data_IF_306640908087
#
_entry.id   IF_306640908087
#
_cell.length_a   1.000
_cell.length_b   1.000
_cell.length_c   1.000
_cell.angle_alpha   90.00
_cell.angle_beta   90.00
_cell.angle_gamma   90.00
#
_symmetry.space_group_name_H-M   'P 1'
#
loop_
_entity.id
_entity.type
_entity.pdbx_description
1 polymer ?
#
# COMPACT_ATOMS: atom_id res chain seq x y z
N UNK A 1 3.84 -19.76 25.56
CA UNK A 1 2.94 -18.72 24.83
C UNK A 1 3.59 -18.64 23.45
N UNK A 2 2.40 -19.15 22.65
CA UNK A 2 2.43 -18.74 21.35
C UNK A 2 3.26 -17.32 21.01
N UNK A 3 4.53 -17.24 19.63
CA UNK A 3 4.48 -15.92 19.56
C UNK A 3 3.71 -15.18 18.53
N UNK A 4 3.62 -13.91 19.20
CA UNK A 4 2.46 -12.58 18.51
C UNK A 4 2.58 -12.99 17.26
N UNK A 5 1.62 -13.03 16.06
CA UNK A 5 1.49 -13.00 15.04
C UNK A 5 0.95 -11.13 14.67
N UNK A 6 1.41 -10.07 14.34
CA UNK A 6 0.86 -8.93 13.93
C UNK A 6 1.03 -8.61 12.36
N UNK A 7 0.25 -7.85 11.94
CA UNK A 7 -0.02 -7.59 10.63
C UNK A 7 0.11 -5.96 10.74
N UNK A 8 0.69 -5.35 10.44
CA UNK A 8 1.03 -3.86 10.37
C UNK A 8 0.11 -3.71 9.04
N UNK A 9 -0.99 -2.88 8.32
CA UNK A 9 -1.69 -2.50 7.10
C UNK A 9 -1.73 -1.43 6.84
N UNK A 10 -0.73 -0.96 5.83
CA UNK A 10 -0.43 0.50 5.20
C UNK A 10 -1.51 0.72 4.26
N UNK A 11 -2.50 2.03 4.47
CA UNK A 11 -3.63 1.99 3.03
C UNK A 11 -2.97 2.90 1.95
N UNK A 12 -3.13 3.00 1.12
CA UNK A 12 -2.97 3.69 -0.56
C UNK A 12 -3.19 5.64 0.14
N UNK A 13 -2.53 6.19 -0.84
CA UNK A 13 -3.47 7.84 -0.92
C UNK A 13 -4.37 7.89 -1.02
N UNK A 14 -5.22 8.80 -0.34
CA UNK A 14 -6.88 9.62 -0.31
C UNK A 14 -7.81 7.96 0.79
N UNK A 15 -6.91 7.29 1.18
CA UNK A 15 -7.86 6.35 2.03
C UNK A 15 -7.48 6.08 3.55
N UNK A 16 -7.94 5.35 4.28
CA UNK A 16 -8.25 5.01 5.78
C UNK A 16 -7.84 3.71 5.38
N UNK A 17 -7.62 3.25 7.18
CA UNK A 17 -7.72 1.97 7.89
C UNK A 17 -8.85 0.94 7.55
N UNK A 18 -9.58 1.80 7.25
CA UNK A 18 -10.86 0.96 7.16
C UNK A 18 -10.84 0.15 5.45
N UNK A 19 -10.37 0.45 4.52
CA UNK A 19 -9.76 0.22 3.18
C UNK A 19 -9.57 -1.78 3.55
N UNK A 20 -9.31 -2.06 4.44
CA UNK A 20 -8.68 -3.58 5.03
C UNK A 20 -9.93 -4.19 5.53
N UNK A 21 -10.78 -3.63 5.45
CA UNK A 21 -12.25 -4.36 6.34
C UNK A 21 -12.57 -5.61 5.73
N UNK A 22 -12.69 -5.89 4.46
CA UNK A 22 -12.86 -7.40 3.77
C UNK A 22 -12.10 -8.18 4.19
N UNK A 23 -10.35 -7.16 4.27
CA UNK A 23 -9.71 -8.24 4.26
C UNK A 23 -8.93 -8.92 5.93
N UNK A 24 -9.10 -8.29 6.29
CA UNK A 24 -8.71 -9.04 8.05
C UNK A 24 -9.76 -10.40 8.47
N UNK A 25 -10.50 -10.21 7.99
CA UNK A 25 -11.43 -11.34 8.83
C UNK A 25 -10.44 -12.95 7.91
N UNK A 26 -9.61 -12.83 7.15
CA UNK A 26 -8.97 -13.80 6.72
C UNK A 26 -7.35 -14.29 7.14
N UNK A 27 -6.77 -12.91 7.47
CA UNK A 27 -5.68 -12.76 8.59
C UNK A 27 -6.02 -13.54 9.72
N UNK A 28 -6.99 -13.02 9.93
CA UNK A 28 -7.62 -13.24 11.59
C UNK A 28 -7.43 -14.74 12.08
N UNK A 29 -8.54 -15.56 11.60
CA UNK A 29 -8.70 -16.96 11.00
C UNK A 29 -7.51 -17.32 11.05
N UNK A 30 -6.71 -17.04 10.76
CA UNK A 30 -5.12 -17.67 10.77
C UNK A 30 -4.51 -17.28 12.04
N UNK A 31 -5.08 -16.41 12.63
CA UNK A 31 -4.24 -16.28 14.30
C UNK A 31 -3.71 -14.89 14.10
N UNK A 32 -3.74 -13.95 12.94
CA UNK A 32 -3.17 -12.51 12.87
C UNK A 32 -3.84 -11.37 13.75
N UNK A 33 -3.32 -10.95 14.43
CA UNK A 33 -3.69 -9.67 14.83
C UNK A 33 -3.45 -8.67 14.21
N UNK A 34 -4.38 -7.91 12.91
CA UNK A 34 -4.31 -7.19 12.31
C UNK A 34 -4.94 -5.72 12.83
N UNK A 35 -3.28 -4.77 12.49
CA UNK A 35 -3.34 -3.05 13.24
C UNK A 35 -3.29 -2.56 11.54
N UNK A 36 -4.58 -1.55 11.23
CA UNK A 36 -4.12 -1.13 10.13
C UNK A 36 -5.33 0.69 10.54
N UNK A 37 -3.35 1.11 11.01
CA UNK A 37 -4.43 2.87 11.14
C UNK A 37 -4.55 3.36 9.86
N UNK A 38 -4.92 4.25 10.59
CA UNK A 38 -5.79 5.67 9.43
C UNK A 38 -4.05 6.77 9.95
N UNK A 39 -3.21 6.78 9.09
CA UNK A 39 -2.22 8.06 8.56
C UNK A 39 -2.49 9.06 9.36
N UNK A 40 -2.29 9.81 10.15
CA UNK A 40 -2.47 11.51 10.29
C UNK A 40 -4.19 11.84 10.12
N UNK A 41 -4.77 10.88 11.23
CA UNK A 41 -6.48 10.75 10.98
C UNK A 41 -7.20 12.25 11.62
N UNK A 42 -6.17 13.06 12.34
CA UNK A 42 -6.79 14.32 12.76
C UNK A 42 -6.45 15.83 11.16
N UNK A 43 -5.39 15.21 10.53
CA UNK A 43 -5.10 16.12 9.38
C UNK A 43 -5.58 15.71 7.86
N UNK A 44 -5.66 14.05 7.60
CA UNK A 44 -6.62 13.48 6.40
C UNK A 44 -8.24 13.11 6.90
N UNK A 45 -8.71 14.40 6.15
CA UNK A 45 -10.26 14.19 6.59
C UNK A 45 -11.16 14.43 4.98
N UNK A 46 -11.92 13.84 4.87
CA UNK A 46 -13.48 13.75 4.04
C UNK A 46 -13.62 15.02 3.27
N UNK A 47 -13.14 15.94 3.98
CA UNK A 47 -13.56 18.02 3.30
C UNK A 47 -12.76 18.80 4.17
N UNK A 48 -12.35 19.65 3.96
CA UNK A 48 -11.83 20.61 4.59
C UNK A 48 -10.57 20.47 5.62
N UNK A 49 -9.73 20.10 4.59
CA UNK A 49 -8.24 19.45 5.73
C UNK A 49 -7.50 20.61 5.98
N UNK A 50 -7.10 20.44 7.06
CA UNK A 50 -6.39 21.73 7.59
C UNK A 50 -4.99 21.95 6.58
N UNK A 51 -4.85 23.05 7.06
CA UNK A 51 -3.44 23.73 6.14
C UNK A 51 -1.96 22.70 6.64
N UNK A 52 -1.99 22.61 7.44
CA UNK A 52 -1.67 21.43 8.02
C UNK A 52 -0.81 20.01 7.68
N UNK A 53 -1.88 19.62 6.85
CA UNK A 53 -1.55 18.37 6.08
C UNK A 53 -0.69 18.79 4.77
N UNK A 54 -1.05 19.65 4.18
CA UNK A 54 0.32 20.06 2.77
C UNK A 54 1.67 20.55 3.43
N UNK A 55 1.68 20.20 4.82
CA UNK A 55 3.54 20.13 5.18
C UNK A 55 3.91 18.61 5.03
N UNK A 56 2.75 17.88 4.96
CA UNK A 56 3.16 16.24 5.54
C UNK A 56 3.68 15.93 4.09
N UNK A 57 5.07 15.43 3.73
CA UNK A 57 5.86 14.68 2.65
C UNK A 57 6.12 12.84 2.99
N UNK A 58 6.26 12.34 1.86
CA UNK A 58 6.14 10.76 2.05
C UNK A 58 7.12 10.24 3.35
N UNK A 59 8.42 10.95 3.96
CA UNK A 59 9.45 10.89 5.12
C UNK A 59 8.22 10.92 6.33
N UNK A 60 7.43 11.93 6.57
CA UNK A 60 6.39 11.95 7.96
C UNK A 60 6.14 10.70 7.74
N UNK A 61 5.08 9.93 6.63
CA UNK A 61 4.31 8.54 5.89
C UNK A 61 5.30 7.68 6.59
N UNK A 62 5.97 7.44 6.32
CA UNK A 62 7.74 6.71 6.63
C UNK A 62 8.17 6.37 7.78
N UNK A 63 8.33 7.52 8.59
CA UNK A 63 8.55 8.08 9.95
C UNK A 63 7.56 7.08 10.59
N UNK A 64 6.04 7.60 10.46
CA UNK A 64 5.12 7.30 11.53
C UNK A 64 4.73 5.91 11.13
N UNK A 65 5.09 5.07 10.35
CA UNK A 65 4.79 3.39 10.34
C UNK A 65 5.79 3.04 10.56
N UNK A 66 7.10 3.13 10.53
CA UNK A 66 8.60 2.80 11.36
C UNK A 66 8.33 2.96 12.71
N UNK A 67 7.97 4.06 13.49
CA UNK A 67 7.55 4.30 14.63
C UNK A 67 6.72 3.27 15.15
N UNK A 68 5.27 2.68 14.44
CA UNK A 68 3.81 1.71 14.77
C UNK A 68 4.94 0.53 14.71
N UNK A 69 5.54 0.34 13.34
CA UNK A 69 6.13 -1.12 13.67
C UNK A 69 7.43 -1.11 15.08
N UNK A 70 8.25 -0.36 15.10
CA UNK A 70 9.12 -0.68 16.67
C UNK A 70 7.78 -0.61 17.69
N UNK A 71 6.90 0.27 17.86
CA UNK A 71 6.24 -0.02 18.85
C UNK A 71 5.75 -1.93 19.08
N UNK A 72 4.91 -2.01 18.31
CA UNK A 72 4.65 -3.71 17.68
C UNK A 72 5.56 -4.39 18.41
N UNK A 73 6.84 -4.26 18.05
CA UNK A 73 7.84 -5.04 18.22
C UNK A 73 8.06 -5.10 19.71
N UNK A 74 8.24 -3.91 20.02
CA UNK A 74 8.46 -3.56 21.73
C UNK A 74 7.61 -4.13 22.60
N UNK A 75 6.15 -4.18 22.46
CA UNK A 75 5.18 -4.86 22.78
C UNK A 75 4.90 -6.07 23.01
N UNK A 76 4.93 -6.48 21.68
CA UNK A 76 4.39 -7.85 20.93
C UNK A 76 6.27 -8.97 21.50
N UNK A 77 7.42 -8.48 21.31
CA UNK A 77 9.04 -8.75 21.09
C UNK A 77 9.07 -9.75 19.65
N UNK A 78 8.15 -9.61 18.55
CA UNK A 78 8.55 -9.55 17.28
C UNK A 78 8.07 -8.69 16.54
N UNK A 79 9.17 -8.35 15.52
CA UNK A 79 8.80 -7.23 14.49
C UNK A 79 7.24 -7.90 13.58
N UNK A 80 6.86 -6.90 13.06
CA UNK A 80 5.41 -7.39 12.64
C UNK A 80 5.99 -7.59 11.11
N UNK A 81 4.79 -8.30 10.46
CA UNK A 81 4.85 -8.41 9.05
C UNK A 81 3.63 -7.11 8.96
N UNK A 82 4.42 -6.73 7.40
CA UNK A 82 3.31 -5.37 6.83
C UNK A 82 2.82 -5.58 5.72
N UNK A 83 1.78 -5.39 5.03
CA UNK A 83 0.87 -5.22 3.78
C UNK A 83 0.92 -3.96 3.58
N UNK A 84 1.16 -3.63 2.31
CA UNK A 84 0.59 -1.87 1.90
C UNK A 84 0.18 -2.33 0.55
N UNK A 85 -1.15 -1.24 0.60
CA UNK A 85 -1.87 -0.68 -0.62
C UNK A 85 -0.91 0.46 -1.56
N UNK A 86 -0.71 0.16 -2.43
CA UNK A 86 -0.40 1.59 -3.35
C UNK A 86 0.53 2.41 -3.11
N UNK A 87 0.70 3.55 -2.09
CA UNK A 87 1.41 4.12 -1.49
C UNK A 87 2.26 3.16 -0.66
N UNK A 88 0.55 3.25 0.43
CA UNK A 88 1.43 2.08 1.55
C UNK A 88 2.35 1.15 1.02
N UNK A 89 1.77 0.54 -0.21
CA UNK A 89 2.83 -0.70 -0.63
C UNK A 89 4.59 0.07 -0.96
N UNK A 90 4.33 1.29 -1.23
CA UNK A 90 6.08 1.78 -1.40
C UNK A 90 6.31 2.29 0.03
N UNK A 91 5.61 2.59 1.10
CA UNK A 91 6.15 2.87 2.72
C UNK A 91 6.66 1.20 2.82
N UNK A 92 6.25 0.28 2.56
CA UNK A 92 6.07 -1.12 3.52
C UNK A 92 7.34 -1.63 2.75
N UNK A 93 8.09 -1.35 0.91
CA UNK A 93 9.32 -1.85 0.71
C UNK A 93 10.28 -0.80 1.26
N UNK A 94 10.16 0.66 1.90
CA UNK A 94 11.28 0.62 2.66
C UNK A 94 11.62 0.74 4.02
N UNK A 95 10.12 -0.14 5.04
CA UNK A 95 10.53 -0.31 6.09
C UNK A 95 10.99 -1.85 5.83
N UNK A 96 10.76 -2.72 4.95
CA UNK A 96 11.35 -3.68 4.44
C UNK A 96 13.24 -3.39 4.33
N UNK A 97 13.14 -2.13 3.94
CA UNK A 97 14.79 -1.94 3.59
C UNK A 97 15.06 -1.38 5.02
N UNK A 98 14.53 -0.59 5.72
CA UNK A 98 15.28 -0.32 7.28
C UNK A 98 14.99 -1.82 8.59
N UNK A 99 14.99 -3.12 8.05
CA UNK A 99 14.70 -3.96 8.57
C UNK A 99 13.38 -3.81 9.78
N UNK A 100 12.65 -3.03 9.85
CA UNK A 100 11.85 -2.80 10.58
C UNK A 100 10.39 -3.69 10.79
N UNK A 101 10.37 -4.81 9.86
CA UNK A 101 9.67 -5.80 9.83
C UNK A 101 9.98 -7.30 9.42
N UNK A 102 9.02 -8.01 9.70
CA UNK A 102 9.50 -9.47 9.33
C UNK A 102 9.75 -9.96 7.90
N UNK A 103 8.62 -9.74 7.38
CA UNK A 103 7.82 -9.85 6.31
C UNK A 103 7.17 -8.76 5.47
N UNK A 104 6.52 -8.89 4.36
CA UNK A 104 6.76 -7.91 3.78
C UNK A 104 5.51 -7.93 2.33
N UNK A 105 4.45 -7.45 2.17
CA UNK A 105 3.68 -7.72 1.01
C UNK A 105 3.52 -6.19 0.47
N UNK A 106 3.49 -6.36 -0.75
CA UNK A 106 3.47 -5.04 -1.82
C UNK A 106 2.18 -5.28 -2.65
N UNK A 107 0.80 -4.90 -2.34
CA UNK A 107 -0.28 -4.76 -2.82
C UNK A 107 -0.52 -3.86 -3.57
N UNK A 108 -0.30 -4.31 -5.20
CA UNK A 108 -0.50 -3.01 -6.13
C UNK A 108 0.28 -1.67 -5.80
N UNK A 109 1.61 -1.79 -5.32
CA UNK A 109 2.69 -0.82 -5.00
C UNK A 109 2.56 0.61 -6.06
N UNK A 110 3.00 1.62 -5.17
CA UNK A 110 3.11 3.08 -5.69
C UNK A 110 4.86 2.60 -6.13
N UNK A 111 5.45 2.73 -7.20
CA UNK A 111 6.90 2.32 -7.49
C UNK A 111 7.62 2.90 -6.81
N UNK A 112 9.01 2.44 -6.40
CA UNK A 112 10.31 3.19 -5.73
C UNK A 112 11.27 3.48 -6.91
N UNK A 113 11.75 4.60 -6.85
CA UNK A 113 12.40 5.03 -8.24
C UNK A 113 13.35 4.35 -9.26
N UNK A 114 13.29 3.94 -10.39
CA UNK A 114 13.58 3.45 -11.63
C UNK A 114 12.76 2.61 -12.07
N UNK A 115 11.28 2.14 -11.14
CA UNK A 115 10.34 1.48 -11.66
C UNK A 115 8.86 1.62 -12.54
N UNK A 116 9.38 3.09 -12.43
CA UNK A 116 7.85 3.60 -12.58
C UNK A 116 7.87 3.48 -14.49
N UNK A 117 6.45 3.43 -14.45
CA UNK A 117 5.81 3.40 -16.12
C UNK A 117 4.84 4.84 -15.81
N UNK A 118 4.80 5.70 -16.78
CA UNK A 118 3.84 6.24 -16.93
C UNK A 118 3.01 6.31 -17.89
N UNK A 119 1.49 6.18 -17.67
CA UNK A 119 0.57 6.02 -18.91
C UNK A 119 -0.58 6.49 -18.64
N UNK A 120 -1.16 6.68 -20.17
CA UNK A 120 -2.21 8.15 -20.13
C UNK A 120 -3.25 7.26 -19.02
N UNK A 121 -3.58 6.13 -18.43
CA UNK A 121 -4.38 5.93 -17.80
C UNK A 121 -4.03 6.43 -16.19
N UNK A 122 -3.06 6.25 -16.01
CA UNK A 122 -2.20 7.26 -14.70
C UNK A 122 -2.37 8.66 -14.81
N UNK A 123 -2.50 9.35 -15.93
CA UNK A 123 -2.48 10.43 -15.70
C UNK A 123 -3.80 10.74 -16.04
N UNK A 124 -5.02 10.17 -16.39
CA UNK A 124 -6.09 10.17 -16.30
C UNK A 124 -6.82 10.13 -14.72
N UNK A 125 -6.51 9.16 -14.25
CA UNK A 125 -6.65 9.25 -12.76
C UNK A 125 -6.32 10.13 -11.91
N UNK A 126 -5.19 11.05 -12.13
CA UNK A 126 -4.39 12.57 -11.47
C UNK A 126 -4.66 13.19 -12.13
N UNK A 127 -5.02 13.65 -12.96
CA UNK A 127 -5.13 14.62 -13.66
C UNK A 127 -5.39 15.75 -13.44
N UNK A 128 -6.28 16.02 -12.03
CA UNK A 128 -6.81 17.15 -11.23
C UNK A 128 -5.20 17.64 -10.26
N UNK A 129 -4.25 16.55 -10.20
CA UNK A 129 -3.41 16.91 -9.11
C UNK A 129 -2.05 17.29 -10.29
N UNK A 130 -2.06 16.58 -11.04
CA UNK A 130 -0.91 16.98 -12.26
C UNK A 130 -1.22 18.03 -13.09
N UNK A 131 -2.16 18.53 -13.53
CA UNK A 131 -2.38 20.23 -13.67
C UNK A 131 -2.22 21.27 -12.56
N UNK A 132 -2.40 21.07 -11.48
CA UNK A 132 -2.04 21.71 -10.40
C UNK A 132 -0.20 21.55 -9.70
N UNK A 133 -0.33 20.73 -9.67
CA UNK A 133 1.37 20.42 -8.98
C UNK A 133 1.52 21.22 -8.42
N UNK A 134 0.63 21.49 -7.76
CA UNK A 134 0.78 22.75 -6.10
C UNK A 134 1.01 21.67 -4.42
N UNK A 135 2.47 21.51 -4.40
CA UNK A 135 2.76 20.82 -3.64
C UNK A 135 2.63 21.36 -1.72
N UNK A 136 1.91 22.91 -1.73
CA UNK A 136 1.67 23.19 -0.61
C UNK A 136 -0.07 23.40 -0.83
N UNK A 137 -0.75 22.58 -0.98
CA UNK A 137 -1.83 22.34 -1.34
C UNK A 137 -2.33 20.60 -1.11
N UNK A 138 -3.89 20.85 -0.65
CA UNK A 138 -4.03 18.88 -0.49
C UNK A 138 -5.29 19.10 -1.23
N UNK A 139 -4.97 17.67 -1.87
CA UNK A 139 -6.16 17.23 -2.66
C UNK A 139 -6.86 15.32 -2.17
N UNK A 140 -7.72 15.94 -3.02
CA UNK A 140 -8.70 14.30 -3.02
C UNK A 140 -8.81 13.94 -4.92
N UNK A 141 -8.33 12.55 -4.96
CA UNK A 141 -8.74 12.41 -5.94
C UNK A 141 -9.68 12.67 -7.03
N UNK A 142 -10.23 13.37 -8.29
CA UNK A 142 -11.44 13.75 -8.54
C UNK A 142 -12.28 12.64 -8.70
N UNK A 143 -13.29 13.06 -8.69
CA UNK A 143 -14.85 11.51 -8.70
C UNK A 143 -14.37 10.72 -10.12
N UNK A 144 -14.16 11.31 -11.24
CA UNK A 144 -13.88 10.70 -12.48
C UNK A 144 -12.33 10.12 -12.74
N UNK A 145 -11.88 10.75 -12.29
CA UNK A 145 -10.49 9.70 -12.01
C UNK A 145 -10.68 8.89 -11.19
N UNK A 146 -11.06 8.98 -10.00
CA UNK A 146 -11.62 7.85 -8.64
C UNK A 146 -12.22 6.41 -9.70
N UNK A 147 -13.49 6.85 -10.65
CA UNK A 147 -13.91 5.71 -10.49
C UNK A 147 -13.44 5.46 -12.31
N UNK A 148 -12.62 6.22 -12.86
CA UNK A 148 -11.74 5.00 -14.30
C UNK A 148 -10.74 4.66 -13.45
N UNK A 149 -9.60 4.99 -12.51
CA UNK A 149 -8.25 4.62 -12.41
C UNK A 149 -8.25 3.49 -10.77
N UNK A 150 -9.23 4.24 -10.36
CA UNK A 150 -8.77 3.66 -8.79
C UNK A 150 -10.11 2.63 -8.65
N UNK A 151 -11.36 2.72 -9.28
CA UNK A 151 -12.04 1.79 -8.74
C UNK A 151 -12.76 0.81 -9.48
N UNK A 152 -11.93 1.29 -11.12
CA UNK A 152 -12.45 0.84 -12.15
C UNK A 152 -13.55 -0.65 -12.34
N UNK A 153 -12.67 -1.99 -11.68
CA UNK A 153 -13.32 -3.23 -11.59
C UNK A 153 -14.01 -3.26 -10.50
N UNK A 154 -14.51 -2.07 -9.33
CA UNK A 154 -15.52 -2.67 -8.36
C UNK A 154 -16.74 -2.30 -9.28
N UNK A 155 -18.16 -2.84 -8.39
CA UNK A 155 -19.24 -2.84 -9.03
C UNK A 155 -19.78 -0.88 -9.13
N UNK A 156 -20.21 -0.71 -10.45
CA UNK A 156 -20.68 0.99 -10.20
C UNK A 156 -21.19 1.21 -8.94
N UNK A 157 -22.64 0.58 -8.71
CA UNK A 157 -23.16 1.04 -7.60
C UNK A 157 -22.60 0.83 -6.33
N UNK A 158 -21.43 0.50 -5.71
CA UNK A 158 -20.34 0.73 -4.55
C UNK A 158 -19.90 1.78 -4.75
N UNK A 159 -19.34 2.13 -6.26
CA UNK A 159 -18.29 3.65 -6.34
C UNK A 159 -19.05 4.81 -5.20
N UNK A 160 -19.84 5.49 -5.24
CA UNK A 160 -20.10 6.29 -4.37
C UNK A 160 -19.76 6.17 -2.88
N UNK A 161 -20.38 4.90 -2.51
CA UNK A 161 -20.02 5.00 -1.07
C UNK A 161 -18.51 4.70 -0.66
N UNK A 162 -17.49 4.11 -1.52
CA UNK A 162 -16.29 4.14 -1.46
C UNK A 162 -15.52 5.74 -1.79
N UNK A 163 -16.05 6.10 -2.73
CA UNK A 163 -15.96 7.56 -2.81
C UNK A 163 -16.23 8.74 -2.10
N UNK A 164 -17.27 8.52 -1.30
CA UNK A 164 -17.78 9.41 -0.21
C UNK A 164 -16.68 9.24 1.22
N UNK A 165 -16.31 7.85 1.63
CA UNK A 165 -14.97 7.88 2.30
C UNK A 165 -13.87 8.59 1.98
N UNK A 166 -13.26 9.09 0.89
CA UNK A 166 -12.33 9.18 0.06
C UNK A 166 -12.05 10.43 1.30
N UNK A 167 -10.22 10.73 1.55
CA UNK A 167 -9.79 11.21 2.42
C UNK A 167 -9.10 11.97 1.24
N UNK A 168 -8.60 13.67 2.47
CA UNK A 168 -7.43 14.72 1.51
C UNK A 168 -5.91 13.83 1.81
N UNK A 169 -5.13 14.04 1.03
CA UNK A 169 -3.74 13.92 1.40
C UNK A 169 -2.86 15.00 0.48
N UNK A 170 -1.96 15.01 1.05
CA UNK A 170 -1.06 16.19 0.82
C UNK A 170 -0.37 16.22 -0.51
N UNK A 171 -0.19 17.41 -1.04
CA UNK A 171 0.01 17.63 -2.31
C UNK A 171 1.95 17.56 -2.76
N UNK A 172 2.36 17.40 -1.50
CA UNK A 172 3.52 17.26 -0.87
C UNK A 172 3.78 15.70 -1.35
N UNK A 173 3.27 14.89 -0.82
CA UNK A 173 3.16 13.32 -0.76
C UNK A 173 2.67 13.04 -2.43
N UNK A 174 1.95 13.52 -2.88
CA UNK A 174 2.27 12.85 -4.51
C UNK A 174 2.96 13.49 -5.18
N UNK A 175 3.83 14.81 -4.84
CA UNK A 175 5.01 15.02 -5.54
C UNK A 175 6.03 14.30 -5.56
N UNK A 176 6.20 13.99 -3.86
CA UNK A 176 7.19 12.89 -3.34
C UNK A 176 6.96 11.20 -4.01
N UNK A 177 6.28 10.97 -4.39
CA UNK A 177 5.48 10.01 -4.92
C UNK A 177 6.08 10.26 -6.30
N UNK A 178 6.07 10.99 -6.94
CA UNK A 178 6.34 11.45 -8.80
C UNK A 178 7.53 11.70 -8.73
N UNK A 179 8.01 12.41 -8.02
CA UNK A 179 9.79 12.34 -8.22
C UNK A 179 10.67 10.43 -7.59
N UNK A 180 9.82 9.70 -6.61
CA UNK A 180 10.28 8.49 -6.71
C UNK A 180 10.94 8.74 -5.87
N UNK A 181 10.97 7.72 -4.71
CA UNK A 181 11.77 7.41 -3.47
C UNK A 181 12.46 5.96 -3.82
N UNK A 182 13.79 6.24 -3.52
CA UNK A 182 14.77 5.32 -3.32
C UNK A 182 14.23 4.28 -2.36
N UNK A 183 14.82 2.91 -2.78
CA UNK A 183 14.60 1.76 -2.16
C UNK A 183 15.99 0.64 -3.14
N UNK A 184 16.46 0.29 -1.77
CA UNK A 184 18.28 -0.41 -2.00
C UNK A 184 17.34 -1.91 -2.22
N UNK A 185 17.29 -2.86 -2.81
CA UNK A 185 17.13 -3.99 -2.70
C UNK A 185 17.35 -4.75 -2.09
N UNK A 186 19.05 -4.53 -2.08
CA UNK A 186 20.24 -5.19 -1.47
C UNK A 186 20.25 -5.31 -0.09
N UNK A 187 19.34 -4.52 0.70
CA UNK A 187 19.45 -4.12 2.09
C UNK A 187 18.31 -5.26 2.33
N UNK A 188 17.24 -5.77 1.93
CA UNK A 188 16.16 -6.44 1.98
C UNK A 188 16.87 -7.76 2.28
N UNK A 189 16.52 -8.19 3.26
CA UNK A 189 16.61 -9.33 3.62
C UNK A 189 15.73 -10.23 4.62
N UNK A 190 14.69 -10.09 4.58
CA UNK A 190 13.29 -10.77 4.50
C UNK A 190 12.57 -11.13 3.25
N UNK A 191 11.41 -11.87 3.61
CA UNK A 191 10.53 -12.78 2.68
C UNK A 191 9.94 -11.36 1.88
N UNK A 192 9.55 -11.60 0.55
CA UNK A 192 8.48 -10.76 0.29
C UNK A 192 7.73 -10.55 -1.21
N UNK A 193 6.40 -10.21 -0.83
CA UNK A 193 5.53 -10.45 -2.13
C UNK A 193 5.40 -9.57 -2.94
N UNK A 194 5.78 -9.19 -4.00
CA UNK A 194 4.61 -8.40 -4.88
C UNK A 194 3.55 -8.95 -5.49
N UNK A 195 2.68 -7.91 -5.51
CA UNK A 195 1.07 -8.11 -6.05
C UNK A 195 1.01 -7.36 -7.15
N UNK A 196 0.90 -8.03 -8.43
CA UNK A 196 0.27 -6.83 -9.46
C UNK A 196 -1.52 -7.07 -9.95
N UNK A 197 -2.13 -6.09 -10.15
CA UNK A 197 -3.58 -5.98 -10.85
C UNK A 197 -3.52 -5.80 -12.22
N UNK A 198 -4.12 -6.87 -13.32
CA UNK A 198 -3.97 -6.77 -14.19
C UNK A 198 -4.79 -5.49 -15.20
N UNK A 199 -5.72 -5.21 -14.46
CA UNK A 199 -6.44 -3.84 -15.33
C UNK A 199 -6.37 -2.83 -14.32
N UNK A 200 -5.31 -2.67 -13.49
CA UNK A 200 -5.15 -1.82 -12.61
C UNK A 200 -4.61 -0.54 -13.78
N UNK A 201 -5.19 0.69 -13.27
CA UNK A 201 -4.86 1.99 -14.04
C UNK A 201 -4.34 3.15 -12.96
N UNK A 202 -4.12 3.05 -11.93
CA UNK A 202 -3.23 3.74 -10.86
C UNK A 202 -1.60 3.36 -10.90
N UNK A 203 -1.64 2.18 -10.82
CA UNK A 203 0.01 1.49 -10.68
C UNK A 203 -0.55 0.25 -11.69
N UNK A 204 0.45 0.79 -12.95
CA UNK A 204 0.05 -0.08 -13.94
C UNK A 204 0.83 -1.83 -13.90
N UNK A 205 0.42 -2.63 -14.23
CA UNK A 205 0.90 -4.10 -13.81
C UNK A 205 2.49 -4.16 -14.54
N UNK A 206 2.65 -3.66 -15.69
CA UNK A 206 4.06 -2.79 -15.82
C UNK A 206 4.97 -2.58 -15.40
N UNK A 207 4.55 -1.49 -14.43
CA UNK A 207 5.29 -1.12 -13.53
C UNK A 207 5.60 -1.75 -12.09
N UNK A 208 4.55 -2.52 -11.76
CA UNK A 208 4.65 -3.79 -10.32
C UNK A 208 5.61 -4.96 -11.02
N UNK A 209 5.47 -5.14 -12.32
CA UNK A 209 6.24 -6.40 -12.68
C UNK A 209 7.75 -5.82 -12.56
N UNK A 210 7.98 -4.50 -12.94
CA UNK A 210 9.66 -4.16 -12.84
C UNK A 210 10.09 -4.19 -11.25
N UNK A 211 8.87 -3.67 -10.20
CA UNK A 211 9.16 -4.27 -8.77
C UNK A 211 8.96 -5.32 -8.20
N UNK A 212 8.53 -6.40 -9.05
CA UNK A 212 8.86 -7.94 -8.59
C UNK A 212 10.64 -8.30 -9.22
N UNK A 213 10.17 -7.78 -10.34
CA UNK A 213 12.08 -7.97 -11.11
C UNK A 213 12.85 -7.49 -10.47
N UNK A 214 12.67 -6.04 -9.70
CA UNK A 214 13.45 -5.47 -8.65
C UNK A 214 14.04 -6.71 -7.26
N UNK A 215 12.66 -6.76 -6.29
CA UNK A 215 12.96 -7.74 -5.33
C UNK A 215 13.50 -9.18 -5.57
N UNK A 216 13.15 -9.82 -6.97
CA UNK A 216 14.15 -10.71 -7.48
C UNK A 216 15.51 -10.81 -7.27
N UNK A 217 15.92 -9.99 -7.06
CA UNK A 217 17.63 -9.44 -7.20
C UNK A 217 17.89 -9.40 -4.94
N UNK A 218 16.71 -9.61 -4.82
CA UNK A 218 17.55 -9.19 -3.13
C UNK A 218 17.97 -9.90 -2.67
N UNK A 219 18.46 -10.16 -1.35
CA UNK A 219 19.58 -10.88 -0.97
C UNK A 219 18.48 -12.33 -0.51
N UNK A 220 16.98 -12.44 0.12
CA UNK A 220 15.97 -13.36 -0.30
C UNK A 220 14.86 -13.12 -1.17
N UNK A 221 15.18 -13.81 -1.96
CA UNK A 221 14.29 -13.56 -3.18
C UNK A 221 13.19 -13.43 -2.95
N UNK A 222 12.45 -12.35 -3.75
CA UNK A 222 10.75 -11.87 -3.61
C UNK A 222 10.36 -12.65 -4.76
N UNK A 223 8.98 -13.45 -4.28
CA UNK A 223 8.18 -13.65 -4.56
C UNK A 223 7.14 -12.33 -5.55
N UNK A 224 6.74 -12.82 -6.73
CA UNK A 224 5.63 -11.91 -7.54
C UNK A 224 4.51 -12.94 -8.00
N UNK A 225 2.75 -12.31 -7.44
CA UNK A 225 2.31 -12.79 -8.14
C UNK A 225 1.17 -11.83 -9.02
N UNK A 226 0.18 -12.12 -9.81
CA UNK A 226 -0.60 -11.43 -10.72
C UNK A 226 -2.09 -11.49 -10.56
N UNK A 227 -3.39 -10.92 -10.36
CA UNK A 227 -3.87 -11.30 -10.63
C UNK A 227 -4.88 -10.49 -12.48
N UNK A 228 -5.01 -11.35 -12.98
CA UNK A 228 -5.27 -10.21 -14.67
C UNK A 228 -6.53 -9.76 -14.46
N UNK A 229 -7.71 -10.23 -13.61
CA UNK A 229 -8.51 -9.92 -13.28
C UNK A 229 -9.10 -8.65 -12.64
N UNK A 230 -8.34 -8.36 -11.53
CA UNK A 230 -8.52 -7.32 -10.56
C UNK A 230 -8.04 -5.75 -11.23
N UNK A 231 -8.55 -4.40 -10.22
CA UNK A 231 -8.01 -3.47 -10.72
C UNK A 231 -7.23 -2.93 -9.45
N UNK A 232 -7.24 -1.91 -9.27
CA UNK A 232 -6.19 -0.59 -8.39
C UNK A 232 -6.99 -1.14 -6.86
N UNK A 233 -8.49 -1.40 -6.62
CA UNK A 233 -9.01 -1.59 -5.17
C UNK A 233 -9.45 -3.08 -5.27
N UNK A 234 -7.87 -3.69 -5.34
CA UNK A 234 -8.04 -5.04 -4.73
C UNK A 234 -8.30 -5.05 -4.00
N UNK A 235 -8.47 -4.28 -2.90
CA UNK A 235 -8.64 -4.70 -1.54
C UNK A 235 -9.58 -4.86 -1.08
N UNK A 236 -11.10 -4.42 -2.12
CA UNK A 236 -12.60 -4.85 -1.98
C UNK A 236 -13.02 -4.32 -2.95
N UNK A 237 -12.60 -5.24 -4.03
CA UNK A 237 -13.84 -5.71 -5.07
C UNK A 237 -13.48 -7.05 -5.76
N UNK A 238 -14.54 -7.78 -6.85
CA UNK A 238 -15.13 -9.12 -7.34
C UNK A 238 -12.86 -9.61 -7.02
N UNK A 239 -13.38 -10.74 -5.96
CA UNK A 239 -11.83 -11.73 -6.76
C UNK A 239 -10.98 -11.12 -5.40
N UNK A 240 -11.19 -10.11 -4.31
CA UNK A 240 -10.22 -10.12 -3.12
C UNK A 240 -10.26 -11.49 -1.95
N UNK A 241 -11.41 -12.13 -1.93
CA UNK A 241 -11.10 -13.19 -1.04
C UNK A 241 -10.22 -14.27 -1.71
N UNK A 242 -9.38 -14.23 -2.56
CA UNK A 242 -9.06 -15.57 -3.30
C UNK A 242 -7.25 -14.13 -2.77
N UNK A 243 -7.47 -13.36 -3.22
CA UNK A 243 -6.24 -12.53 -2.90
C UNK A 243 -5.92 -12.21 -1.40
N UNK A 244 -6.66 -12.55 -0.70
CA UNK A 244 -6.39 -12.56 0.89
C UNK A 244 -6.23 -13.68 1.46
N UNK A 245 -6.90 -14.52 0.86
CA UNK A 245 -6.43 -16.02 1.32
C UNK A 245 -5.23 -16.31 0.40
N UNK A 246 -4.51 -16.42 -0.73
CA UNK A 246 -3.52 -16.22 -1.30
C UNK A 246 -2.11 -15.62 0.07
N UNK A 247 -2.35 -14.26 -0.12
CA UNK A 247 -1.73 -13.46 0.86
C UNK A 247 -1.03 -14.44 2.31
N UNK A 248 -2.29 -14.98 3.06
CA UNK A 248 -2.60 -15.36 4.24
C UNK A 248 -1.65 -16.43 4.42
N UNK A 249 -1.84 -17.48 3.33
CA UNK A 249 -1.15 -18.44 3.10
C UNK A 249 0.43 -18.78 2.73
N UNK A 250 0.37 -17.64 2.09
CA UNK A 250 2.22 -17.06 1.57
C UNK A 250 2.77 -16.64 3.29
N UNK A 251 2.25 -15.76 4.14
CA UNK A 251 2.66 -15.27 5.23
C UNK A 251 2.88 -16.39 5.89
N UNK A 252 1.86 -17.21 6.46
CA UNK A 252 2.21 -18.74 6.99
C UNK A 252 3.25 -19.57 6.22
N UNK A 253 3.31 -19.88 5.33
CA UNK A 253 4.53 -20.38 4.63
C UNK A 253 5.99 -19.76 4.85
N UNK A 254 5.72 -18.45 4.50
CA UNK A 254 7.53 -17.87 4.75
C UNK A 254 7.77 -17.50 6.06
N UNK A 255 6.81 -17.39 7.17
CA UNK A 255 6.86 -17.33 8.88
C UNK A 255 7.26 -18.64 9.30
N UNK A 256 6.96 -19.80 8.51
CA UNK A 256 7.14 -21.36 9.36
C UNK A 256 9.17 -21.70 8.75
N UNK A 257 9.63 -20.81 7.82
CA UNK A 257 11.43 -20.85 7.18
C UNK A 257 11.92 -20.42 8.17
N UNK A 258 11.69 -18.92 8.21
CA UNK A 258 12.59 -18.11 9.56
C UNK A 258 11.99 -19.60 10.84
N UNK A 259 11.60 -20.18 11.58
CA UNK A 259 11.83 -20.78 12.41
C UNK A 259 12.30 -22.07 12.62
N UNK A 260 12.33 -22.80 11.66
CA UNK A 260 13.66 -24.15 11.24
C UNK A 260 14.71 -23.74 11.01
#
# INVERSE_FOLDING_TARGET
MGMSKTLLMIHGVGCGGDVWDRMIPFFEADGWTCEAPTLFPGRRVKSNPPQSLSELGIDDYISAMSAKAKEIEKTTGEKPAVIGHSMGGLIAQVLAEKGDVSQAVFLTPAQPKGCAVIGPSVAITFLNILIQQNRKKSYKVWRTGFDFGVTNCVPKRLREDIYAEALYDSGKVYGDLTDGVEVDESKIKIPTLTIAAGKDRATLASAVRKVGEKYSRAPVAGDFLEYPKNGHWIVDEPGTDKVATDIAGWLERTRAKETA
#
